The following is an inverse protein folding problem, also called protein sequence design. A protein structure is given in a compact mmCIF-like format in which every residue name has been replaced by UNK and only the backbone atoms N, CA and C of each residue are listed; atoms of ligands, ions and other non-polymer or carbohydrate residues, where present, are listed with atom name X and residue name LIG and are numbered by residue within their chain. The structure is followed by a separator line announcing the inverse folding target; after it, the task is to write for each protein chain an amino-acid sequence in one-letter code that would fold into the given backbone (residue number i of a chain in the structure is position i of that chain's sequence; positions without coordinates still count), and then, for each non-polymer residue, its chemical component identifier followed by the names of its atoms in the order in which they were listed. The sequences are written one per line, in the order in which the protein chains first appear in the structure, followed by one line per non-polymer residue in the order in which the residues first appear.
data_IF_864802591000
#
_entry.id   IF_864802591000
#
_cell.length_a   1.000
_cell.length_b   1.000
_cell.length_c   1.000
_cell.angle_alpha   90.00
_cell.angle_beta   90.00
_cell.angle_gamma   90.00
#
_symmetry.space_group_name_H-M   'P 1'
#
loop_
_entity.id
_entity.type
_entity.pdbx_description
1 polymer ?
#
# COMPACT_ATOMS: atom_id res chain seq x y z
N UNK A 1 15.81 6.34 17.73
CA UNK A 1 14.97 7.43 17.49
C UNK A 1 13.41 7.10 17.37
N UNK A 2 12.35 7.01 17.73
CA UNK A 2 10.95 6.57 17.61
C UNK A 2 10.81 7.91 15.98
N UNK A 3 10.76 6.66 15.11
CA UNK A 3 10.17 7.50 13.86
C UNK A 3 8.89 7.55 14.01
N UNK A 4 8.67 9.08 13.16
CA UNK A 4 7.43 9.56 12.69
C UNK A 4 6.61 8.75 12.05
N UNK A 5 5.08 8.47 13.24
CA UNK A 5 4.22 7.30 12.95
C UNK A 5 3.28 8.10 11.59
N UNK A 6 2.94 7.46 10.51
CA UNK A 6 2.42 7.83 9.05
C UNK A 6 1.06 8.21 9.87
N UNK A 7 0.44 9.04 9.53
CA UNK A 7 -1.07 9.66 9.64
C UNK A 7 -1.31 10.83 9.00
N UNK A 8 -2.44 10.99 8.63
CA UNK A 8 -3.33 11.98 8.79
C UNK A 8 -2.86 13.51 9.11
N UNK A 9 -2.43 14.68 8.54
CA UNK A 9 -2.48 15.72 9.01
C UNK A 9 -3.94 15.96 10.09
N UNK A 10 -3.86 16.79 10.77
CA UNK A 10 -5.20 17.33 11.65
C UNK A 10 -5.55 18.71 11.08
N UNK A 11 -6.63 19.13 10.93
CA UNK A 11 -6.78 20.94 10.56
C UNK A 11 -7.54 20.81 9.33
N UNK A 12 -7.67 22.15 8.69
CA UNK A 12 -8.30 22.64 7.84
C UNK A 12 -7.15 22.00 6.23
N UNK A 13 -7.80 21.55 5.17
CA UNK A 13 -7.09 20.54 4.25
C UNK A 13 -7.71 21.11 3.42
N UNK A 14 -6.90 21.41 2.14
CA UNK A 14 -7.75 21.52 0.62
C UNK A 14 -8.14 20.46 -0.25
N UNK A 15 -8.93 20.86 -0.53
CA UNK A 15 -9.52 19.57 -1.81
C UNK A 15 -8.78 18.62 -3.00
N UNK A 16 -8.42 17.51 -2.47
CA UNK A 16 -7.58 16.58 -3.80
C UNK A 16 -8.42 15.88 -4.20
N UNK A 17 -8.13 15.67 -5.60
CA UNK A 17 -8.83 14.76 -6.50
C UNK A 17 -7.53 13.42 -7.11
N UNK A 18 -7.74 12.43 -6.75
CA UNK A 18 -7.28 10.92 -7.13
C UNK A 18 -7.57 10.04 -8.31
N UNK A 19 -7.36 9.62 -9.11
CA UNK A 19 -7.55 8.41 -9.73
C UNK A 19 -6.78 7.69 -9.44
N UNK A 20 -6.73 6.31 -8.61
CA UNK A 20 -6.02 5.36 -8.30
C UNK A 20 -6.40 4.01 -9.43
N UNK A 21 -5.46 3.84 -10.08
CA UNK A 21 -5.42 2.56 -11.61
C UNK A 21 -4.87 1.48 -11.01
N UNK A 22 -5.00 0.50 -10.62
CA UNK A 22 -4.52 -1.08 -10.46
C UNK A 22 -3.87 -1.20 -11.91
N UNK A 23 -2.60 -1.22 -11.88
CA UNK A 23 -2.15 -1.89 -12.88
C UNK A 23 -1.03 -3.32 -12.73
N UNK A 24 -1.34 -3.45 -11.71
CA UNK A 24 -0.64 -4.52 -10.92
C UNK A 24 -0.97 -6.28 -11.75
N UNK A 25 -0.90 -7.15 -11.73
CA UNK A 25 -2.02 -8.81 -12.15
C UNK A 25 -2.46 -8.99 -10.28
N UNK A 26 -1.74 -7.99 -9.34
CA UNK A 26 -3.17 -8.57 -8.01
C UNK A 26 -4.18 -8.04 -7.74
N UNK A 27 -4.55 -8.18 -6.61
CA UNK A 27 -6.06 -7.51 -6.39
C UNK A 27 -5.71 -6.71 -5.46
N UNK A 28 -5.80 -5.27 -5.52
CA UNK A 28 -5.53 -4.22 -4.61
C UNK A 28 -5.63 -3.52 -3.60
N UNK A 29 -5.69 -3.55 -2.43
CA UNK A 29 -6.70 -2.83 -1.55
C UNK A 29 -5.93 -1.65 -1.64
N UNK A 30 -7.26 0.00 -1.37
CA UNK A 30 -7.10 1.07 -1.53
C UNK A 30 -6.91 2.09 -0.07
N UNK A 31 -6.12 2.01 0.94
CA UNK A 31 -6.00 1.79 1.84
C UNK A 31 -5.53 3.49 2.53
N UNK A 32 -6.56 4.43 3.66
CA UNK A 32 -6.37 5.72 4.04
C UNK A 32 -5.79 5.55 5.38
N UNK A 33 -3.94 6.28 5.26
CA UNK A 33 -4.13 6.16 6.71
C UNK A 33 -4.50 7.38 7.86
N UNK A 34 -5.07 7.50 8.53
CA UNK A 34 -6.08 7.81 9.56
C UNK A 34 -5.55 8.47 10.73
N UNK A 35 -6.11 9.76 10.83
CA UNK A 35 -5.00 10.90 12.11
C UNK A 35 -4.78 9.71 13.29
N UNK A 36 -4.80 8.28 13.36
CA UNK A 36 -4.46 8.14 14.75
C UNK A 36 -3.55 6.99 13.94
N UNK A 37 -3.21 6.51 12.95
CA UNK A 37 -2.27 5.61 12.13
C UNK A 37 -2.57 4.71 11.80
N UNK A 38 -3.95 4.70 12.00
CA UNK A 38 -5.35 3.44 11.67
C UNK A 38 -5.70 3.44 9.86
N UNK A 39 -5.34 2.13 9.63
CA UNK A 39 -5.75 2.01 8.02
C UNK A 39 -7.30 2.08 8.01
N UNK A 40 -7.85 2.36 7.03
CA UNK A 40 -9.14 2.19 6.60
C UNK A 40 -8.85 1.89 5.42
N UNK A 41 -10.06 0.60 4.83
CA UNK A 41 -9.73 -0.05 3.87
C UNK A 41 -10.97 0.91 2.66
N UNK A 42 -11.21 1.30 1.74
CA UNK A 42 -11.49 2.21 0.76
C UNK A 42 -12.37 1.05 -0.20
N UNK A 43 -11.46 -0.49 -0.41
CA UNK A 43 -11.95 -1.25 -1.52
C UNK A 43 -12.17 -2.53 -0.59
N UNK A 44 -13.72 -2.66 -1.06
CA UNK A 44 -14.59 -3.48 0.08
C UNK A 44 -14.02 -5.30 -0.36
N UNK A 45 -13.72 -4.78 -1.85
CA UNK A 45 -13.50 -6.37 -2.01
C UNK A 45 -12.31 -6.56 -2.98
N UNK A 46 -11.27 -5.39 -2.57
CA UNK A 46 -9.90 -5.10 -3.60
C UNK A 46 -10.16 -4.67 -5.15
N UNK A 47 -9.31 -3.86 -5.50
CA UNK A 47 -9.61 -3.38 -6.90
C UNK A 47 -9.02 -4.16 -7.55
N UNK A 48 -9.34 -4.55 -8.50
CA UNK A 48 -9.01 -5.80 -9.41
C UNK A 48 -8.36 -5.14 -10.78
N UNK A 49 -7.31 -5.78 -11.33
CA UNK A 49 -6.08 -5.62 -12.57
C UNK A 49 -7.13 -4.96 -13.21
N UNK A 50 -6.76 -3.52 -14.07
CA UNK A 50 -6.89 -2.64 -14.89
C UNK A 50 -8.59 -1.94 -14.41
N UNK A 51 -8.83 -1.53 -13.05
CA UNK A 51 -9.56 -0.83 -13.02
C UNK A 51 -9.24 -0.09 -12.38
N UNK A 52 -9.99 1.23 -11.88
CA UNK A 52 -10.05 2.32 -11.81
C UNK A 52 -10.80 3.13 -10.48
N UNK A 53 -10.61 3.57 -9.55
CA UNK A 53 -11.37 3.95 -8.43
C UNK A 53 -11.08 5.70 -8.40
N UNK A 54 -11.95 6.54 -8.83
CA UNK A 54 -11.81 7.78 -8.34
C UNK A 54 -12.14 8.20 -6.67
N UNK A 55 -11.42 8.90 -6.37
CA UNK A 55 -11.54 9.76 -4.94
C UNK A 55 -11.11 10.63 -4.47
N UNK A 56 -12.44 11.32 -4.13
CA UNK A 56 -12.09 12.90 -3.35
C UNK A 56 -11.74 12.52 -2.02
N UNK A 57 -10.50 13.11 -2.06
CA UNK A 57 -9.63 12.83 -0.62
C UNK A 57 -9.32 14.40 -0.24
N UNK A 58 -8.19 14.91 1.03
CA UNK A 58 -7.23 16.01 1.09
C UNK A 58 -5.94 15.78 1.20
N UNK A 59 -5.69 17.32 1.16
CA UNK A 59 -4.05 17.60 1.19
C UNK A 59 -3.92 16.60 2.43
N UNK A 60 -2.66 15.95 2.83
CA UNK A 60 -2.18 15.46 4.04
C UNK A 60 -2.56 14.10 4.27
N UNK A 61 -3.56 13.85 3.66
CA UNK A 61 -4.33 12.44 3.50
C UNK A 61 -2.89 11.23 2.72
N UNK A 62 -2.74 10.27 3.83
CA UNK A 62 -1.67 9.43 3.06
C UNK A 62 -2.31 8.28 3.01
N UNK A 63 -2.17 7.95 1.85
CA UNK A 63 -2.68 6.07 1.02
C UNK A 63 -1.61 5.43 1.03
N UNK A 64 -1.56 3.93 1.02
CA UNK A 64 -0.83 2.81 0.85
C UNK A 64 -1.75 2.37 0.24
N UNK A 65 -1.19 1.08 -0.35
CA UNK A 65 -1.59 0.38 -1.06
C UNK A 65 -1.20 -1.32 -0.99
N UNK A 66 -1.79 -2.29 -1.01
CA UNK A 66 -1.32 -3.66 -0.43
C UNK A 66 -2.25 -4.56 -0.89
N UNK A 67 -1.84 -5.79 -1.37
CA UNK A 67 -2.20 -7.35 -2.33
C UNK A 67 -3.25 -7.30 -0.53
N UNK A 68 -4.81 -7.31 -1.46
CA UNK A 68 -6.00 -7.69 -0.56
C UNK A 68 -6.10 -9.20 -0.31
N UNK A 69 -5.39 -9.71 -0.56
CA UNK A 69 -5.25 -11.19 -0.30
C UNK A 69 -4.23 -11.40 1.21
N UNK A 70 -3.26 -10.93 0.85
CA UNK A 70 -1.83 -11.46 1.60
C UNK A 70 -1.29 -10.21 2.59
N UNK A 71 -2.25 -8.91 1.85
CA UNK A 71 -1.36 -7.74 2.94
C UNK A 71 -0.06 -7.35 1.91
N UNK A 72 0.59 -8.03 0.99
CA UNK A 72 1.70 -7.70 0.56
C UNK A 72 1.98 -6.08 0.12
N UNK A 73 2.60 -5.49 0.22
CA UNK A 73 3.21 -4.02 -0.17
C UNK A 73 3.24 -3.83 -1.40
N UNK A 74 2.20 -2.92 -2.18
CA UNK A 74 2.00 -2.56 -3.64
C UNK A 74 2.93 -1.17 -3.07
N UNK A 75 2.88 -0.61 -4.35
CA UNK A 75 3.95 0.86 -4.48
C UNK A 75 3.06 1.63 -5.44
N UNK A 76 3.10 2.43 -5.74
CA UNK A 76 2.66 3.25 -7.31
C UNK A 76 3.63 4.21 -8.24
N UNK A 77 3.08 4.47 -9.18
CA UNK A 77 4.11 5.89 -10.13
C UNK A 77 2.78 6.93 -10.19
N UNK A 78 3.00 8.38 -9.67
CA UNK A 78 2.16 9.62 -9.74
C UNK A 78 2.56 10.49 -10.53
N UNK A 79 1.38 10.75 -11.45
CA UNK A 79 1.86 12.21 -12.69
C UNK A 79 3.07 11.83 -13.86
N UNK A 80 3.97 12.31 -13.80
CA UNK A 80 4.92 12.35 -14.25
C UNK A 80 6.25 12.06 -14.10
N UNK A 81 6.23 11.77 -12.85
CA UNK A 81 7.65 11.30 -12.30
C UNK A 81 7.15 10.01 -12.64
N UNK A 82 8.22 8.59 -12.91
CA UNK A 82 8.63 7.48 -12.82
C UNK A 82 8.74 6.36 -11.72
N UNK A 83 8.83 7.53 -10.40
CA UNK A 83 9.49 7.18 -9.72
C UNK A 83 8.21 6.05 -8.72
N UNK A 84 8.59 4.68 -8.42
CA UNK A 84 8.05 4.08 -7.48
C UNK A 84 7.91 4.49 -5.78
N UNK A 85 6.67 4.90 -5.06
CA UNK A 85 6.74 5.52 -3.91
C UNK A 85 5.58 4.41 -3.23
N UNK A 86 6.34 4.57 -2.12
CA UNK A 86 4.87 3.44 -1.28
C UNK A 86 3.66 4.42 -0.71
N UNK A 87 3.70 5.47 -0.28
CA UNK A 87 2.99 6.86 0.32
C UNK A 87 2.72 7.57 -0.68
N UNK A 88 1.21 8.10 -1.27
CA UNK A 88 0.86 9.06 -2.12
C UNK A 88 -0.32 9.90 -0.67
N UNK A 89 0.46 10.95 -0.97
CA UNK A 89 0.00 12.18 -0.60
C UNK A 89 -0.55 13.24 -1.47
N UNK A 90 -1.75 13.37 -1.67
CA UNK A 90 -2.80 14.32 -2.24
C UNK A 90 -2.00 15.32 -2.77
N UNK A 91 -1.89 15.80 -3.58
CA UNK A 91 -1.49 17.44 -4.23
C UNK A 91 -3.37 18.22 -4.09
N UNK A 92 -3.49 19.47 -3.72
CA UNK A 92 -4.64 20.44 -3.41
C UNK A 92 -4.63 20.82 -4.78
N UNK A 93 -6.20 20.92 -5.07
CA UNK A 93 -6.40 21.25 -6.25
C UNK A 93 -6.22 23.02 -6.68
N UNK A 94 -5.73 23.16 -7.10
CA UNK A 94 -5.59 24.74 -7.84
C UNK A 94 -5.48 24.86 -9.12
N UNK A 95 -5.11 26.20 -9.60
CA UNK A 95 -5.35 26.31 -11.15
C UNK A 95 -4.16 25.88 -11.95
N UNK A 96 -3.05 25.11 -11.21
CA UNK A 96 -1.91 24.48 -11.83
C UNK A 96 -2.37 22.72 -11.39
N UNK A 97 -3.12 22.84 -10.79
CA UNK A 97 -3.45 20.92 -10.65
C UNK A 97 -5.08 20.83 -10.57
N UNK A 98 -5.99 21.40 -11.72
CA UNK A 98 -7.21 21.44 -12.12
C UNK A 98 -7.59 20.26 -11.97
N UNK A 99 -6.97 18.79 -12.12
CA UNK A 99 -7.12 17.51 -12.55
C UNK A 99 -7.06 16.92 -11.40
N UNK A 100 -7.88 15.32 -11.53
CA UNK A 100 -6.99 14.34 -10.65
C UNK A 100 -5.72 13.89 -10.82
N UNK A 101 -4.86 14.00 -9.53
CA UNK A 101 -3.88 12.79 -9.82
C UNK A 101 -3.85 11.56 -10.85
N UNK A 102 -3.42 10.71 -11.38
CA UNK A 102 -3.44 9.49 -11.86
C UNK A 102 -2.43 9.04 -10.88
N UNK A 103 -2.65 8.38 -10.12
CA UNK A 103 -1.95 6.91 -9.84
C UNK A 103 -1.72 5.49 -10.04
N UNK A 104 -1.16 5.04 -10.55
CA UNK A 104 -0.73 3.71 -10.99
C UNK A 104 -0.20 2.60 -10.28
N UNK A 105 -1.02 2.00 -9.73
CA UNK A 105 -0.75 0.51 -8.80
C UNK A 105 -0.29 -0.17 -9.25
N UNK A 106 1.12 -0.81 -8.77
CA UNK A 106 2.16 -1.69 -9.59
C UNK A 106 2.97 -2.61 -8.26
N UNK A 107 3.20 -3.58 -8.69
CA UNK A 107 4.72 -4.19 -7.76
C UNK A 107 5.58 -4.02 -7.77
N UNK A 108 6.34 -3.70 -6.68
CA UNK A 108 7.31 -3.55 -6.19
C UNK A 108 8.37 -4.50 -6.72
N UNK A 109 9.96 -3.93 -7.37
CA UNK A 109 10.54 -4.94 -6.88
C UNK A 109 11.21 -5.51 -5.49
N UNK A 110 10.28 -6.66 -5.11
CA UNK A 110 10.69 -7.39 -3.99
C UNK A 110 12.34 -7.11 -4.00
N UNK A 111 13.02 -7.79 -2.89
CA UNK A 111 14.41 -8.33 -2.82
C UNK A 111 13.82 -10.38 -3.04
N UNK A 112 14.72 -10.72 -3.18
CA UNK A 112 14.71 -12.30 -3.11
C UNK A 112 14.10 -13.03 -1.83
N UNK A 113 14.78 -12.26 -0.81
CA UNK A 113 14.32 -12.90 0.49
C UNK A 113 12.71 -12.24 0.52
N UNK A 114 12.24 -11.20 -0.01
CA UNK A 114 10.88 -10.77 0.79
C UNK A 114 9.71 -11.71 -0.33
N UNK A 115 10.40 -11.96 -1.64
CA UNK A 115 9.50 -12.78 -2.32
C UNK A 115 9.70 -14.49 -2.28
N UNK A 116 10.29 -14.89 -2.52
CA UNK A 116 10.67 -16.16 -1.26
C UNK A 116 9.57 -16.45 -0.13
N UNK A 117 9.97 -15.54 0.74
CA UNK A 117 8.75 -15.29 1.97
C UNK A 117 7.08 -14.89 1.62
N UNK A 118 6.66 -14.49 0.61
CA UNK A 118 5.63 -14.38 -0.31
C UNK A 118 5.04 -16.16 -0.46
N UNK A 119 6.07 -16.59 -1.70
CA UNK A 119 5.56 -17.71 -2.32
C UNK A 119 5.70 -18.22 -1.09
N UNK A 120 6.45 -18.81 -0.29
CA UNK A 120 6.41 -20.07 0.88
C UNK A 120 5.25 -19.87 1.19
N UNK A 121 4.59 -18.71 1.98
CA UNK A 121 3.30 -18.07 2.48
C UNK A 121 2.38 -18.78 1.62
N UNK A 122 2.34 -18.74 0.42
CA UNK A 122 0.92 -18.91 -0.70
C UNK A 122 0.65 -20.20 -0.16
N UNK A 123 1.63 -21.18 -0.17
CA UNK A 123 1.93 -23.20 0.09
C UNK A 123 2.03 -23.35 1.40
N UNK A 124 1.43 -22.42 2.51
CA UNK A 124 0.90 -22.65 3.56
C UNK A 124 -0.72 -22.70 4.30
N UNK A 125 -1.31 -23.74 4.43
CA UNK A 125 -3.11 -23.08 4.65
C UNK A 125 -2.88 -22.57 6.06
N UNK A 126 -2.27 -23.80 7.09
CA UNK A 126 -2.14 -23.01 8.52
C UNK A 126 -0.96 -22.32 9.15
N UNK A 127 -0.88 -21.54 9.89
CA UNK A 127 -0.15 -20.55 10.47
C UNK A 127 0.99 -21.51 11.17
N UNK A 128 0.22 -22.40 11.88
CA UNK A 128 1.14 -23.59 13.04
C UNK A 128 1.68 -24.35 12.30
N UNK A 129 1.57 -24.45 10.53
CA UNK A 129 2.65 -25.23 9.77
C UNK A 129 3.97 -24.57 9.42
N UNK A 130 4.46 -22.93 10.00
CA UNK A 130 5.42 -22.39 9.59
C UNK A 130 6.95 -23.30 10.63
N UNK A 131 6.00 -23.45 11.87
CA UNK A 131 6.64 -24.18 12.86
C UNK A 131 7.72 -25.95 12.34
N UNK A 132 7.30 -26.41 11.47
CA UNK A 132 7.00 -27.71 10.82
C UNK A 132 8.23 -27.46 10.01
N UNK A 133 8.95 -26.39 9.46
CA UNK A 133 9.48 -25.83 8.33
C UNK A 133 10.99 -25.88 8.71
N UNK A 134 11.68 -26.40 7.91
CA UNK A 134 13.02 -27.22 8.41
C UNK A 134 14.18 -25.72 8.07
N UNK A 135 13.63 -24.73 8.72
CA UNK A 135 14.64 -23.06 8.42
C UNK A 135 14.33 -22.14 9.81
N UNK A 136 16.03 -21.37 9.52
CA UNK A 136 15.88 -21.02 11.03
C UNK A 136 14.51 -19.79 11.45
N UNK A 137 14.89 -20.05 12.66
CA UNK A 137 13.67 -19.64 13.56
C UNK A 137 13.18 -18.44 13.18
N UNK A 138 13.91 -17.36 12.73
CA UNK A 138 14.00 -16.29 12.68
C UNK A 138 13.12 -16.12 11.11
N UNK A 139 13.14 -16.77 10.05
CA UNK A 139 12.42 -17.36 8.59
C UNK A 139 11.07 -17.35 9.09
N UNK A 140 10.74 -18.47 9.95
CA UNK A 140 9.37 -19.00 10.77
C UNK A 140 8.85 -17.56 10.89
N UNK A 141 9.87 -17.01 12.05
CA UNK A 141 8.86 -15.49 12.70
C UNK A 141 8.83 -14.28 11.79
N UNK A 142 9.47 -14.57 10.73
CA UNK A 142 8.96 -13.42 9.42
C UNK A 142 7.98 -13.96 8.41
N UNK A 143 7.34 -14.98 8.18
CA UNK A 143 6.74 -15.52 7.99
C UNK A 143 5.25 -15.37 8.54
N UNK A 144 5.34 -15.85 10.08
CA UNK A 144 4.50 -15.49 10.78
C UNK A 144 3.71 -14.36 10.91
N UNK A 145 4.81 -12.83 10.90
CA UNK A 145 4.53 -12.00 10.98
C UNK A 145 5.07 -10.88 9.95
N UNK A 146 4.64 -10.90 8.84
CA UNK A 146 5.28 -10.25 7.54
C UNK A 146 5.13 -9.01 8.23
N UNK A 147 6.99 -7.92 7.88
CA UNK A 147 6.77 -6.77 8.02
C UNK A 147 6.47 -5.81 7.28
N UNK A 148 5.27 -4.68 7.73
CA UNK A 148 4.51 -4.14 7.17
C UNK A 148 4.79 -2.83 7.33
N UNK A 149 6.49 -2.71 7.26
CA UNK A 149 6.81 -1.06 8.24
C UNK A 149 6.65 0.05 6.63
N UNK A 150 5.89 0.56 6.95
CA UNK A 150 5.91 1.57 5.66
C UNK A 150 6.94 2.94 5.90
N UNK A 151 7.83 3.03 4.71
CA UNK A 151 9.26 3.86 4.24
C UNK A 151 8.42 4.78 3.56
N UNK A 152 8.32 5.94 4.26
CA UNK A 152 7.92 7.62 3.26
C UNK A 152 8.97 8.57 3.78
#
# INVERSE_FOLDING_TARGET
MRGKQLKSVTGPSAKSYATYKNCSPRVADILWVNWEGARVNYTKNGLKQGYKMHMNTYEGHPWIFRDHHSGDKLVFTAGTDRQSQEVFFPIPVDDQHPHATQVNIQIPVYTLRERSLQVVRNFIKDKSDFDKLEIPLELKSQLANPEDTVEW
#
